data_IF_590572066034
#
_entry.id   IF_590572066034
#
_cell.length_a   1.000
_cell.length_b   1.000
_cell.length_c   1.000
_cell.angle_alpha   90.00
_cell.angle_beta   90.00
_cell.angle_gamma   90.00
#
_symmetry.space_group_name_H-M   'P 1'
#
loop_
_entity.id
_entity.type
_entity.pdbx_description
1 polymer ?
#
# COMPACT_ATOMS: atom_id res chain seq x y z
N UNK A 1 63.73 -3.93 -2.82
CA UNK A 1 62.66 -5.86 -2.39
C UNK A 1 61.90 -4.94 -1.63
N UNK A 2 61.64 -3.79 -1.55
CA UNK A 2 60.93 -2.84 -0.45
C UNK A 2 59.22 -2.64 -1.59
N UNK A 3 59.47 -3.17 -2.40
CA UNK A 3 57.49 -2.59 -3.21
C UNK A 3 56.82 -3.60 -4.09
N UNK A 4 57.18 -5.13 -3.31
CA UNK A 4 56.25 -6.35 -3.11
C UNK A 4 54.98 -5.92 -2.24
N UNK A 5 55.63 -5.36 -0.84
CA UNK A 5 54.94 -5.44 0.36
C UNK A 5 53.64 -4.62 0.40
N UNK A 6 54.18 -3.37 -0.17
CA UNK A 6 52.78 -2.38 -0.36
C UNK A 6 51.69 -2.64 -1.25
N UNK A 7 51.90 -3.62 -2.08
CA UNK A 7 51.11 -3.99 -3.02
C UNK A 7 49.91 -4.97 -2.76
N UNK A 8 50.59 -5.85 -1.79
CA UNK A 8 49.75 -7.15 -1.01
C UNK A 8 48.75 -6.77 0.59
N UNK A 9 49.27 -5.39 0.72
CA UNK A 9 48.29 -4.69 1.92
C UNK A 9 47.84 -4.40 0.89
N UNK A 10 47.33 -3.17 0.26
CA UNK A 10 46.73 -2.74 -0.38
C UNK A 10 45.60 -3.56 -1.10
N UNK A 11 45.37 -4.97 -1.18
CA UNK A 11 44.92 -5.78 -2.39
C UNK A 11 43.89 -6.66 -1.11
N UNK A 12 44.61 -6.45 0.17
CA UNK A 12 43.88 -7.02 1.65
C UNK A 12 42.96 -6.06 2.31
N UNK A 13 42.91 -4.97 2.13
CA UNK A 13 42.25 -3.81 2.04
C UNK A 13 40.98 -3.43 1.60
N UNK A 14 41.11 -3.71 -0.29
CA UNK A 14 40.16 -3.65 -0.84
C UNK A 14 38.95 -4.97 -0.85
N UNK A 15 39.90 -6.04 -0.05
CA UNK A 15 39.12 -7.19 0.21
C UNK A 15 38.05 -7.42 1.48
N UNK A 16 38.17 -6.31 2.12
CA UNK A 16 37.12 -5.82 3.66
C UNK A 16 35.89 -5.04 3.14
N UNK A 17 36.30 -4.63 2.45
CA UNK A 17 34.98 -3.47 2.39
C UNK A 17 33.46 -4.58 1.65
N UNK A 18 33.84 -5.30 0.85
CA UNK A 18 32.67 -6.46 0.37
C UNK A 18 32.47 -7.30 1.55
N UNK A 19 31.49 -6.42 2.99
CA UNK A 19 30.89 -7.00 3.12
C UNK A 19 29.38 -7.55 2.50
N UNK A 20 29.11 -9.07 2.02
CA UNK A 20 27.69 -8.98 1.53
C UNK A 20 26.72 -8.72 2.62
N UNK A 21 25.88 -7.76 2.46
CA UNK A 21 24.87 -7.52 3.29
C UNK A 21 24.45 -8.50 3.35
N UNK A 22 24.03 -9.66 3.65
CA UNK A 22 22.81 -10.13 3.87
C UNK A 22 21.37 -9.74 4.10
N UNK A 23 20.95 -9.74 2.48
CA UNK A 23 19.63 -9.71 2.28
C UNK A 23 18.67 -10.25 3.47
N UNK A 24 18.59 -9.96 4.18
CA UNK A 24 17.67 -10.34 5.24
C UNK A 24 16.08 -10.23 5.01
N UNK A 25 15.34 -11.77 4.57
CA UNK A 25 14.09 -11.59 4.96
C UNK A 25 13.08 -11.37 5.68
N UNK A 26 12.21 -10.42 5.52
CA UNK A 26 11.75 -9.63 6.84
C UNK A 26 10.41 -9.17 6.25
N UNK A 27 9.52 -9.92 7.35
CA UNK A 27 8.13 -9.64 6.61
C UNK A 27 7.74 -8.47 7.79
N UNK A 28 7.27 -7.35 6.62
CA UNK A 28 6.72 -5.79 6.45
C UNK A 28 5.08 -5.96 6.91
N UNK A 29 5.07 -4.62 7.84
CA UNK A 29 3.22 -4.19 7.65
C UNK A 29 3.63 -2.77 7.27
N UNK A 30 2.59 -2.78 6.12
CA UNK A 30 2.60 -1.65 5.63
C UNK A 30 1.44 -0.40 5.19
N UNK A 31 1.45 0.58 5.59
CA UNK A 31 0.46 1.22 5.66
C UNK A 31 -0.25 2.22 4.09
N UNK A 32 -1.34 2.18 3.58
CA UNK A 32 -1.15 2.35 2.47
C UNK A 32 -2.44 3.29 2.22
N UNK A 33 -2.33 4.21 1.70
CA UNK A 33 -3.74 5.75 1.28
C UNK A 33 -3.42 5.69 -0.59
N UNK A 34 -4.20 5.53 -0.93
CA UNK A 34 -4.58 5.29 -2.48
C UNK A 34 -5.60 6.14 -3.28
N UNK A 35 -5.94 6.57 -3.90
CA UNK A 35 -7.06 7.08 -4.83
C UNK A 35 -7.19 5.87 -6.28
N UNK A 36 -8.40 5.64 -5.84
CA UNK A 36 -8.80 4.24 -6.72
C UNK A 36 -9.35 4.36 -8.22
N UNK A 37 -9.18 5.63 -8.32
CA UNK A 37 -9.99 6.27 -9.39
C UNK A 37 -9.31 5.53 -10.91
N UNK A 38 -8.09 5.68 -10.83
CA UNK A 38 -7.68 4.92 -12.44
C UNK A 38 -7.25 3.05 -12.11
N UNK A 39 -7.71 2.78 -11.14
CA UNK A 39 -7.61 1.45 -10.78
C UNK A 39 -8.23 0.37 -11.19
N UNK A 40 -8.22 -0.89 -11.52
CA UNK A 40 -8.96 -1.62 -11.56
C UNK A 40 -9.03 -3.12 -10.02
N UNK A 41 -9.35 -1.79 -8.98
CA UNK A 41 -8.98 -2.55 -7.75
C UNK A 41 -7.91 -2.56 -6.98
N UNK A 42 -8.02 -3.17 -6.04
CA UNK A 42 -6.76 -3.70 -5.39
C UNK A 42 -5.98 -4.70 -6.13
N UNK A 43 -6.36 -5.73 -5.99
CA UNK A 43 -5.86 -7.01 -6.28
C UNK A 43 -5.31 -7.70 -7.29
N UNK A 44 -4.06 -7.38 -7.41
CA UNK A 44 -2.99 -7.86 -8.74
C UNK A 44 -4.18 -8.82 -9.66
N UNK A 45 -4.16 -8.40 -10.61
CA UNK A 45 -4.52 -8.70 -11.75
C UNK A 45 -3.62 -9.03 -13.27
N UNK A 46 -3.63 -10.00 -14.11
CA UNK A 46 -2.76 -10.21 -15.33
C UNK A 46 -3.69 -9.04 -16.31
N UNK A 47 -3.14 -8.27 -17.12
CA UNK A 47 -3.21 -7.20 -17.99
C UNK A 47 -4.27 -5.98 -17.69
N UNK A 48 -4.17 -5.94 -16.80
CA UNK A 48 -4.58 -4.55 -16.16
C UNK A 48 -4.26 -3.63 -14.74
N UNK A 49 -4.15 -2.78 -14.43
CA UNK A 49 -3.58 -1.77 -13.70
C UNK A 49 -3.77 -1.98 -12.58
N UNK A 50 -3.33 -2.10 -11.30
CA UNK A 50 -3.69 -2.36 -9.83
C UNK A 50 -2.94 -1.34 -8.91
N UNK A 51 -3.71 -1.58 -7.71
CA UNK A 51 -2.92 -0.93 -6.72
C UNK A 51 -1.80 -1.32 -5.92
N UNK A 52 -2.35 -3.29 -5.92
CA UNK A 52 -1.34 -4.10 -5.76
C UNK A 52 -0.12 -4.18 -6.49
N UNK A 53 -0.84 -4.69 -7.87
CA UNK A 53 0.49 -4.71 -8.68
C UNK A 53 1.69 -3.34 -8.91
N UNK A 54 0.82 -2.42 -8.70
CA UNK A 54 2.00 -0.83 -8.84
C UNK A 54 3.00 -1.36 -7.62
N UNK A 55 2.15 -1.64 -6.43
CA UNK A 55 3.24 -1.71 -4.62
C UNK A 55 4.28 -2.61 -5.25
N UNK A 56 3.78 -3.87 -5.54
CA UNK A 56 4.74 -5.28 -5.71
C UNK A 56 5.24 -4.57 -6.97
N UNK A 57 5.38 -3.80 -8.17
CA UNK A 57 6.49 -3.72 -9.14
C UNK A 57 7.50 -2.72 -8.45
N UNK A 58 7.40 -2.16 -7.60
CA UNK A 58 7.99 -0.98 -7.01
C UNK A 58 9.00 -1.65 -6.00
N UNK A 59 8.73 -2.66 -5.22
CA UNK A 59 9.12 -3.41 -4.19
C UNK A 59 9.83 -4.39 -4.65
N UNK A 60 9.54 -5.10 -5.53
CA UNK A 60 10.37 -6.19 -6.71
C UNK A 60 11.48 -5.49 -7.53
N UNK A 61 11.15 -3.96 -7.77
CA UNK A 61 12.50 -3.43 -7.97
C UNK A 61 13.91 -3.05 -7.14
N UNK A 62 12.82 -2.83 -6.08
CA UNK A 62 14.04 -2.42 -4.56
C UNK A 62 14.54 -3.61 -4.53
N UNK A 63 13.99 -4.58 -4.47
CA UNK A 63 14.59 -6.14 -3.85
C UNK A 63 15.60 -6.46 -4.96
N UNK A 64 15.55 -6.85 -6.19
CA UNK A 64 15.80 -7.24 -7.04
C UNK A 64 15.38 -8.70 -7.80
N UNK A 65 14.11 -8.92 -6.51
CA UNK A 65 13.27 -10.29 -7.09
C UNK A 65 11.57 -9.99 -7.05
N UNK A 66 11.16 -11.32 -7.25
CA UNK A 66 9.75 -10.67 -6.82
C UNK A 66 9.24 -10.62 -6.19
N UNK A 67 8.64 -9.75 -5.43
CA UNK A 67 8.23 -9.44 -3.41
C UNK A 67 6.50 -9.50 -4.13
N UNK A 68 5.70 -10.35 -3.21
CA UNK A 68 4.04 -10.14 -2.89
C UNK A 68 3.66 -9.51 -1.73
N UNK A 69 2.61 -9.22 -1.58
CA UNK A 69 2.36 -8.79 -0.77
C UNK A 69 0.44 -8.79 -0.38
N UNK A 70 0.30 -9.12 0.32
CA UNK A 70 -1.04 -9.57 0.80
C UNK A 70 -1.84 -8.45 1.21
N UNK A 71 -2.81 -7.58 0.56
CA UNK A 71 -3.91 -6.93 1.51
C UNK A 71 -4.72 -7.21 2.89
N UNK A 72 -4.92 -6.63 3.83
CA UNK A 72 -6.12 -6.42 4.92
C UNK A 72 -7.31 -7.15 4.19
N UNK A 73 -7.82 -5.97 2.88
CA UNK A 73 -8.88 -6.41 2.34
C UNK A 73 -9.01 -6.64 0.64
N UNK A 74 -9.83 -6.72 -0.32
CA UNK A 74 -9.65 -6.25 -1.69
C UNK A 74 -10.74 -4.94 -1.76
N UNK A 75 -10.33 -4.06 -2.58
CA UNK A 75 -11.34 -3.10 -2.96
C UNK A 75 -11.43 -3.33 -4.19
N UNK A 76 -13.02 -2.72 -4.50
CA UNK A 76 -13.21 -2.81 -6.33
C UNK A 76 -12.84 -1.56 -6.91
N UNK A 77 -12.75 -1.31 -8.59
CA UNK A 77 -12.47 -0.47 -9.00
C UNK A 77 -12.91 0.90 -9.08
N UNK A 78 -12.38 1.79 -8.39
CA UNK A 78 -12.55 3.43 -8.62
C UNK A 78 -12.42 3.20 -6.79
N UNK A 79 -12.41 2.38 -5.89
CA UNK A 79 -12.59 2.31 -4.84
C UNK A 79 -11.39 3.18 -4.07
N UNK A 80 -11.19 4.18 -3.27
CA UNK A 80 -10.44 4.58 -2.18
C UNK A 80 -9.99 3.81 -1.15
N UNK A 81 -8.79 3.99 -0.80
CA UNK A 81 -8.71 3.84 0.57
C UNK A 81 -8.02 4.73 1.54
N UNK A 82 -7.67 5.36 2.91
CA UNK A 82 -7.10 6.07 3.84
C UNK A 82 -6.24 5.42 4.03
N UNK A 83 -6.35 4.13 4.52
CA UNK A 83 -5.20 3.20 5.79
C UNK A 83 -5.23 1.57 5.27
N UNK A 84 -5.45 1.68 3.71
CA UNK A 84 -5.08 0.12 3.87
C UNK A 84 -4.12 -0.80 4.59
N UNK A 85 -3.98 -1.75 5.45
CA UNK A 85 -3.19 -2.35 5.52
C UNK A 85 -2.67 -3.65 4.68
N UNK A 86 -1.53 -3.33 4.35
CA UNK A 86 -0.88 -4.93 3.63
C UNK A 86 0.11 -5.48 4.21
N UNK A 87 0.63 -6.46 3.77
CA UNK A 87 1.85 -7.45 4.57
C UNK A 87 2.51 -8.19 3.41
N UNK A 88 3.85 -8.49 4.05
CA UNK A 88 4.56 -9.51 3.00
C UNK A 88 5.81 -9.35 3.50
N UNK A 89 6.61 -10.41 3.03
CA UNK A 89 7.88 -10.51 3.16
C UNK A 89 8.95 -10.03 2.04
N UNK A 90 9.85 -8.56 2.98
CA UNK A 90 10.67 -8.14 1.51
C UNK A 90 12.00 -8.54 1.79
N UNK A 91 13.08 -8.88 0.89
CA UNK A 91 14.80 -9.09 0.84
C UNK A 91 14.89 -7.80 0.85
N UNK A 92 15.42 -7.30 2.04
CA UNK A 92 16.36 -6.00 2.05
C UNK A 92 17.11 -5.70 2.98
N UNK A 93 18.42 -4.79 2.90
CA UNK A 93 19.05 -4.10 3.90
C UNK A 93 18.65 -2.89 4.21
N UNK A 94 17.75 -2.08 3.88
CA UNK A 94 17.02 -1.08 4.41
C UNK A 94 16.36 -0.78 5.50
N UNK A 95 16.20 0.35 5.87
CA UNK A 95 15.35 0.62 7.26
C UNK A 95 14.22 0.58 6.65
N UNK A 96 13.33 0.85 7.58
CA UNK A 96 11.52 0.70 7.38
C UNK A 96 11.72 2.21 6.51
N UNK A 97 11.72 2.99 7.21
CA UNK A 97 12.26 4.79 6.75
C UNK A 97 12.74 4.76 5.44
N UNK A 98 13.65 4.27 5.26
CA UNK A 98 14.32 4.03 3.75
C UNK A 98 13.36 3.01 2.50
N UNK A 99 12.75 2.04 3.05
CA UNK A 99 11.89 1.50 2.32
C UNK A 99 10.77 2.33 1.80
N UNK A 100 10.00 3.02 3.44
CA UNK A 100 9.04 4.40 2.46
C UNK A 100 9.01 5.10 1.74
N UNK A 101 10.54 5.58 1.68
CA UNK A 101 10.96 6.92 0.78
C UNK A 101 11.30 6.23 -0.09
N UNK A 102 11.91 5.59 -0.80
CA UNK A 102 11.85 4.99 -1.57
C UNK A 102 10.90 4.30 -2.78
N UNK A 103 9.44 3.66 -1.79
CA UNK A 103 8.54 3.62 -2.54
C UNK A 103 8.26 4.74 -2.79
N UNK A 104 7.74 5.52 -2.07
CA UNK A 104 6.99 6.92 -2.59
C UNK A 104 7.76 7.89 -3.55
N UNK A 105 8.95 7.50 -3.92
CA UNK A 105 9.37 8.55 -4.64
C UNK A 105 8.78 7.63 -6.31
N UNK A 106 8.98 6.01 -6.18
CA UNK A 106 8.96 5.33 -7.28
C UNK A 106 7.14 5.05 -8.01
N UNK A 107 6.88 5.11 -6.86
CA UNK A 107 4.99 5.32 -6.77
C UNK A 107 4.76 6.50 -7.32
N UNK A 108 3.58 6.15 -8.55
CA UNK A 108 2.45 7.28 -8.51
C UNK A 108 2.02 7.85 -7.72
N UNK A 109 1.88 9.20 -7.57
CA UNK A 109 1.15 10.29 -6.80
C UNK A 109 -0.11 9.84 -6.06
N UNK A 110 -0.94 9.03 -6.40
CA UNK A 110 -2.41 8.21 -6.42
C UNK A 110 -1.85 7.36 -5.41
N UNK A 111 -0.49 6.59 -5.35
CA UNK A 111 -0.48 5.74 -4.08
C UNK A 111 0.36 6.55 -3.04
N UNK A 112 0.38 6.20 -1.87
CA UNK A 112 1.42 6.43 -0.58
C UNK A 112 1.59 6.04 0.26
N UNK A 113 2.64 5.55 0.94
CA UNK A 113 3.25 4.57 1.40
C UNK A 113 3.36 5.50 2.79
N UNK A 114 2.81 5.07 3.80
CA UNK A 114 2.50 6.09 4.90
C UNK A 114 3.11 5.88 6.30
N UNK A 115 3.29 4.38 6.05
CA UNK A 115 4.12 3.79 7.19
C UNK A 115 4.44 2.39 6.57
N UNK A 116 5.79 2.09 7.07
CA UNK A 116 6.69 0.78 7.02
C UNK A 116 6.50 0.13 8.46
N UNK A 117 6.15 -0.85 8.65
CA UNK A 117 7.19 -1.32 10.55
C UNK A 117 7.36 -2.65 10.19
N UNK A 118 8.67 -2.91 10.76
CA UNK A 118 8.36 -4.62 10.53
C UNK A 118 7.13 -5.64 11.39
N UNK A 119 7.01 -6.78 10.89
CA UNK A 119 5.93 -7.71 11.70
C UNK A 119 6.68 -8.74 11.99
N UNK A 120 5.87 -9.44 12.91
CA UNK A 120 6.17 -10.60 13.19
C UNK A 120 6.39 -11.68 11.94
N UNK A 121 6.98 -12.74 11.19
CA UNK A 121 7.34 -13.51 10.74
C UNK A 121 5.76 -13.88 10.27
N UNK A 122 5.20 -14.87 11.31
CA UNK A 122 3.39 -15.00 10.86
C UNK A 122 2.53 -14.01 10.66
N UNK A 123 2.82 -12.62 10.77
CA UNK A 123 2.30 -11.63 10.90
C UNK A 123 1.28 -11.37 9.33
N UNK A 124 -0.09 -11.57 9.16
CA UNK A 124 -0.43 -11.45 8.01
C UNK A 124 -1.83 -10.05 8.01
N UNK A 125 -1.97 -9.57 6.97
CA UNK A 125 -2.23 -8.70 6.95
C UNK A 125 -4.09 -8.77 7.07
N UNK A 126 -4.29 -10.05 6.18
CA UNK A 126 -5.83 -10.03 5.76
C UNK A 126 -6.20 -11.07 6.94
N UNK A 127 -5.50 -11.97 7.72
CA UNK A 127 -5.94 -12.87 9.04
C UNK A 127 -5.90 -12.14 9.99
N UNK A 128 -4.64 -11.09 10.28
CA UNK A 128 -5.22 -10.56 11.36
C UNK A 128 -5.86 -9.18 11.87
N UNK A 129 -6.82 -9.20 10.62
CA UNK A 129 -7.58 -7.84 10.94
C UNK A 129 -8.63 -8.08 11.77
N UNK A 130 -8.55 -7.27 12.71
CA UNK A 130 -9.76 -6.93 13.42
C UNK A 130 -11.39 -6.65 13.26
N UNK A 131 -11.13 -5.93 11.89
CA UNK A 131 -12.40 -4.78 11.67
C UNK A 131 -11.65 -4.28 10.12
N UNK A 132 -12.75 -3.94 9.48
CA UNK A 132 -12.83 -2.52 7.96
C UNK A 132 -13.75 -1.70 8.37
N UNK A 133 -13.28 -0.68 7.96
CA UNK A 133 -14.39 0.87 8.41
C UNK A 133 -14.10 1.07 7.07
N UNK A 134 -15.32 1.43 6.32
CA UNK A 134 -16.25 1.74 5.31
C UNK A 134 -16.80 3.31 5.43
N UNK A 135 -16.51 4.42 4.44
CA UNK A 135 -17.42 5.55 4.67
C UNK A 135 -17.81 5.99 3.38
N UNK A 136 -18.88 6.14 2.90
CA UNK A 136 -19.63 6.16 1.64
C UNK A 136 -19.68 7.98 2.50
N UNK A 137 -19.29 8.79 1.17
CA UNK A 137 -19.84 10.37 1.40
C UNK A 137 -20.77 10.86 0.66
N UNK A 138 -21.86 11.09 0.76
CA UNK A 138 -23.09 11.44 0.16
C UNK A 138 -23.29 12.70 -0.51
N UNK A 139 -23.38 13.76 -1.29
CA UNK A 139 -23.60 14.41 -1.43
C UNK A 139 -24.95 15.29 -2.16
N UNK A 140 -25.66 16.13 -1.14
CA UNK A 140 -27.15 16.39 -1.11
C UNK A 140 -26.86 17.67 -2.02
N UNK A 141 -25.79 18.62 -2.32
CA UNK A 141 -25.85 20.12 -3.14
C UNK A 141 -26.93 20.32 -4.36
N UNK A 142 -27.06 21.01 -4.34
CA UNK A 142 -28.03 21.50 -5.94
C UNK A 142 -27.21 21.09 -7.00
N UNK A 143 -25.60 22.14 -6.99
CA UNK A 143 -24.55 22.08 -7.84
C UNK A 143 -24.28 21.18 -7.98
N UNK A 144 -23.14 20.66 -8.66
CA UNK A 144 -21.83 20.04 -8.69
C UNK A 144 -20.53 19.78 -7.62
N UNK A 145 -20.15 18.98 -7.20
CA UNK A 145 -19.14 19.18 -5.92
C UNK A 145 -17.56 19.12 -7.18
N UNK A 146 -17.33 20.15 -7.60
CA UNK A 146 -16.39 19.78 -8.44
C UNK A 146 -15.25 19.78 -8.15
N UNK A 147 -15.08 19.81 -6.73
CA UNK A 147 -13.84 19.42 -6.28
C UNK A 147 -13.40 18.27 -5.84
N UNK A 148 -14.39 17.64 -5.09
CA UNK A 148 -14.64 16.35 -4.49
C UNK A 148 -15.02 15.36 -5.20
N UNK A 149 -15.88 15.50 -6.87
CA UNK A 149 -16.54 14.33 -7.33
C UNK A 149 -15.88 13.28 -7.17
N UNK A 150 -14.81 13.21 -7.02
CA UNK A 150 -14.41 12.01 -7.36
C UNK A 150 -14.38 10.83 -5.86
N UNK A 151 -14.98 11.46 -4.77
CA UNK A 151 -14.67 11.02 -3.47
C UNK A 151 -16.13 11.32 -2.55
N UNK A 152 -17.06 11.73 -3.77
CA UNK A 152 -18.86 11.64 -2.61
C UNK A 152 -19.45 11.32 -4.17
N UNK A 153 -20.88 10.62 -3.61
CA UNK A 153 -21.41 10.18 -4.29
C UNK A 153 -22.92 11.29 -4.02
N UNK A 154 -23.30 11.91 -5.36
CA UNK A 154 -24.25 12.66 -5.53
C UNK A 154 -25.85 11.69 -5.54
N UNK A 155 -26.82 12.32 -4.55
CA UNK A 155 -27.83 11.56 -3.97
C UNK A 155 -28.78 12.67 -4.59
N UNK A 156 -29.98 12.42 -5.37
CA UNK A 156 -31.43 12.99 -5.81
C UNK A 156 -31.91 13.23 -4.79
N UNK A 157 -32.04 14.41 -4.11
CA UNK A 157 -33.22 14.54 -3.08
C UNK A 157 -34.42 14.00 -2.54
N UNK A 158 -34.92 12.98 -3.77
CA UNK A 158 -36.61 12.15 -3.65
C UNK A 158 -35.87 10.87 -3.51
N UNK A 159 -34.82 10.38 -3.67
CA UNK A 159 -33.90 8.78 -3.40
C UNK A 159 -33.95 8.41 -1.99
N UNK A 160 -33.69 9.75 -1.24
CA UNK A 160 -32.98 9.20 0.49
C UNK A 160 -33.91 9.38 1.55
N UNK A 161 -35.37 10.16 1.31
CA UNK A 161 -36.34 9.44 2.39
C UNK A 161 -36.75 8.11 2.41
N UNK A 162 -36.61 7.39 1.13
CA UNK A 162 -37.29 6.03 0.84
C UNK A 162 -36.54 4.69 0.94
N UNK A 163 -34.92 4.62 0.94
CA UNK A 163 -34.23 3.60 0.93
C UNK A 163 -33.79 4.29 2.50
N UNK A 164 -33.98 3.49 3.25
CA UNK A 164 -33.20 2.43 4.66
C UNK A 164 -32.41 2.27 3.79
N UNK A 165 -31.60 2.67 3.71
CA UNK A 165 -29.90 1.27 3.09
C UNK A 165 -29.98 0.31 4.08
N UNK A 166 -31.23 -1.11 3.74
CA UNK A 166 -31.02 -2.34 4.18
C UNK A 166 -29.73 -2.56 3.47
N UNK A 167 -28.56 -2.33 4.22
CA UNK A 167 -27.67 -3.54 4.47
C UNK A 167 -27.80 -4.51 5.77
N UNK A 168 -27.73 -5.76 4.58
CA UNK A 168 -28.20 -7.24 5.05
C UNK A 168 -26.26 -7.27 5.67
N UNK A 169 -26.49 -7.06 7.17
CA UNK A 169 -25.09 -7.15 7.54
C UNK A 169 -24.29 -8.63 7.99
N UNK A 170 -23.98 -8.80 6.73
CA UNK A 170 -23.50 -10.23 7.20
C UNK A 170 -22.20 -10.20 6.68
N UNK A 171 -21.47 -8.76 7.09
CA UNK A 171 -20.15 -8.47 7.13
C UNK A 171 -19.95 -7.75 8.38
N UNK A 172 -19.76 -8.12 9.35
CA UNK A 172 -19.27 -7.55 10.61
C UNK A 172 -18.28 -6.39 10.33
N UNK A 173 -18.70 -5.33 9.69
CA UNK A 173 -17.58 -4.04 9.48
C UNK A 173 -18.46 -2.82 9.71
N UNK A 174 -17.57 -1.99 10.38
CA UNK A 174 -18.49 -0.86 11.13
C UNK A 174 -18.81 0.01 10.15
N UNK A 175 -19.32 0.33 8.98
CA UNK A 175 -19.52 0.98 8.00
C UNK A 175 -19.99 2.50 8.85
N UNK A 176 -19.70 3.53 8.72
CA UNK A 176 -20.27 5.04 8.45
C UNK A 176 -20.42 6.10 7.48
N UNK A 177 -21.94 6.42 7.60
CA UNK A 177 -21.93 7.48 6.49
C UNK A 177 -21.96 8.66 6.77
N UNK A 178 -20.85 9.28 6.34
CA UNK A 178 -21.06 11.33 6.46
C UNK A 178 -21.48 11.86 5.68
N UNK A 179 -22.76 12.53 5.91
CA UNK A 179 -23.65 12.96 4.89
C UNK A 179 -22.93 14.85 5.27
N UNK A 180 -22.55 15.05 3.89
CA UNK A 180 -22.17 16.92 3.84
C UNK A 180 -23.26 17.60 3.39
N UNK A 181 -23.79 19.01 3.66
CA UNK A 181 -24.89 19.62 3.32
C UNK A 181 -24.29 20.55 2.43
#
# INVERSE_FOLDING_TARGET
>A
MQDKRSAEDNRHRENESYVEKEMIMQNYRFLIAYDGTRYHGWEHKKDVVTIQGKIESVLSLMAGEEVRINGAGRTDAGVHARAMVASGPVPTDKTPEEIRDYMNHYLPDDICILEVTPAAERFHARFNAKGKHYRYTIYRGRLKPEFDRKYVRRSTVNGCERQQLIWSANMISRASVAISR
#
